data_IF_976874957375
#
_entry.id   IF_976874957375
#
_cell.length_a   1.000
_cell.length_b   1.000
_cell.length_c   1.000
_cell.angle_alpha   90.00
_cell.angle_beta   90.00
_cell.angle_gamma   90.00
#
_symmetry.space_group_name_H-M   'P 1'
#
loop_
_entity.id
_entity.type
_entity.pdbx_description
1 polymer ?
#
# COMPACT_ATOMS: atom_id res chain seq x y z
N UNK A 1 -7.95 14.52 -28.17
CA UNK A 1 -8.71 14.30 -26.63
C UNK A 1 -9.43 13.67 -27.50
N UNK A 2 -9.36 11.22 -27.39
CA UNK A 2 -9.77 10.59 -27.42
C UNK A 2 -11.08 10.23 -26.65
N UNK A 3 -12.02 10.76 -26.47
CA UNK A 3 -13.22 10.24 -25.23
C UNK A 3 -13.55 8.62 -25.43
N UNK A 4 -12.79 8.01 -24.50
CA UNK A 4 -12.38 6.84 -24.74
C UNK A 4 -14.58 6.42 -23.72
N UNK A 5 -15.30 6.39 -24.84
CA UNK A 5 -16.51 5.76 -24.85
C UNK A 5 -16.61 4.37 -23.93
N UNK A 6 -16.92 4.18 -22.51
CA UNK A 6 -16.68 2.76 -22.36
C UNK A 6 -18.30 2.52 -21.52
N UNK A 7 -18.79 1.85 -22.74
CA UNK A 7 -20.14 1.76 -22.96
C UNK A 7 -21.12 1.08 -21.41
N UNK A 8 -20.27 0.47 -20.24
CA UNK A 8 -19.94 -0.25 -18.74
C UNK A 8 -20.61 1.14 -18.05
N UNK A 9 -19.96 2.32 -18.23
CA UNK A 9 -19.93 3.52 -17.09
C UNK A 9 -21.63 4.39 -17.46
N UNK A 10 -22.32 3.69 -18.59
CA UNK A 10 -23.88 4.08 -18.90
C UNK A 10 -24.37 3.14 -18.06
N UNK A 11 -24.41 1.86 -18.05
CA UNK A 11 -25.43 0.92 -17.67
C UNK A 11 -24.89 1.07 -15.81
N UNK A 12 -23.77 1.07 -15.11
CA UNK A 12 -23.44 1.58 -14.05
C UNK A 12 -24.43 2.98 -13.44
N UNK A 13 -24.09 3.88 -14.00
CA UNK A 13 -25.00 4.98 -13.54
C UNK A 13 -26.16 5.20 -13.52
N UNK A 14 -27.14 3.97 -14.80
CA UNK A 14 -28.35 4.17 -14.48
C UNK A 14 -29.03 3.43 -13.56
N UNK A 15 -28.60 1.93 -12.84
CA UNK A 15 -28.74 1.45 -11.98
C UNK A 15 -28.31 1.56 -10.40
N UNK A 16 -27.11 2.68 -10.45
CA UNK A 16 -26.72 3.21 -9.14
C UNK A 16 -27.75 4.17 -8.88
N UNK A 17 -27.94 4.94 -9.75
CA UNK A 17 -29.08 6.08 -9.93
C UNK A 17 -30.43 6.24 -8.83
N UNK A 18 -31.06 4.63 -9.31
CA UNK A 18 -32.50 4.93 -9.11
C UNK A 18 -32.52 4.42 -6.75
N UNK A 19 -30.81 3.86 -6.45
CA UNK A 19 -30.75 3.80 -5.06
C UNK A 19 -29.69 5.03 -4.18
N UNK A 20 -29.59 5.87 -5.38
CA UNK A 20 -29.12 7.07 -4.50
C UNK A 20 -30.03 8.47 -4.73
N UNK A 21 -31.28 8.39 -4.94
CA UNK A 21 -31.19 9.79 -5.04
C UNK A 21 -31.68 10.76 -3.69
N UNK A 22 -32.54 9.68 -2.81
CA UNK A 22 -32.69 10.24 -1.48
C UNK A 22 -31.34 10.76 -0.61
N UNK A 23 -30.45 9.08 -0.72
CA UNK A 23 -29.27 9.48 -0.04
C UNK A 23 -28.28 10.56 -0.34
N UNK A 24 -27.80 9.99 -1.91
CA UNK A 24 -27.54 11.49 -2.49
C UNK A 24 -27.84 12.69 -2.56
N UNK A 25 -28.79 13.36 -2.31
CA UNK A 25 -29.35 14.43 -2.17
C UNK A 25 -28.84 15.10 -0.45
N UNK A 26 -28.83 13.95 0.77
CA UNK A 26 -28.81 14.40 1.76
C UNK A 26 -26.63 14.18 1.51
N UNK A 27 -26.20 13.36 0.99
CA UNK A 27 -24.92 13.73 1.47
C UNK A 27 -23.75 14.58 0.43
N UNK A 28 -24.97 14.97 -0.65
CA UNK A 28 -24.51 16.07 -1.28
C UNK A 28 -24.49 17.49 -0.70
N UNK A 29 -25.56 17.95 -0.06
CA UNK A 29 -25.50 18.76 1.02
C UNK A 29 -24.23 19.06 2.11
N UNK A 30 -23.71 17.67 2.31
CA UNK A 30 -22.84 18.39 3.82
C UNK A 30 -21.39 18.54 3.22
N UNK A 31 -20.90 19.52 4.01
CA UNK A 31 -19.43 20.04 3.48
C UNK A 31 -18.46 19.08 3.72
N UNK A 32 -17.44 19.43 2.36
CA UNK A 32 -16.84 18.08 1.89
C UNK A 32 -15.30 17.27 3.36
N UNK A 33 -15.29 18.34 4.36
CA UNK A 33 -14.99 17.87 5.46
C UNK A 33 -15.80 16.51 6.30
N UNK A 34 -17.04 17.12 6.49
CA UNK A 34 -17.86 16.50 7.15
C UNK A 34 -18.10 14.93 6.48
N UNK A 35 -18.10 15.05 5.32
CA UNK A 35 -17.90 13.77 4.46
C UNK A 35 -16.96 12.80 4.66
N UNK A 36 -15.71 12.66 4.75
CA UNK A 36 -14.76 12.41 4.83
C UNK A 36 -14.62 12.03 6.48
N UNK A 37 -15.02 12.71 7.15
CA UNK A 37 -14.78 12.14 8.92
C UNK A 37 -15.82 11.30 8.53
N UNK A 38 -17.13 11.22 8.44
CA UNK A 38 -18.24 10.09 8.39
C UNK A 38 -17.70 9.07 7.80
N UNK A 39 -17.04 8.83 6.78
CA UNK A 39 -16.44 7.71 5.79
C UNK A 39 -14.89 7.31 7.03
N UNK A 40 -14.27 8.26 7.61
CA UNK A 40 -13.43 7.31 8.32
C UNK A 40 -13.90 6.66 9.41
N UNK A 41 -15.04 7.36 10.11
CA UNK A 41 -15.96 6.67 11.18
C UNK A 41 -16.38 5.87 10.78
N UNK A 42 -16.79 5.47 9.62
CA UNK A 42 -17.58 4.33 8.73
C UNK A 42 -16.44 3.08 8.95
N UNK A 43 -15.46 3.57 8.41
CA UNK A 43 -14.05 2.69 8.08
C UNK A 43 -13.62 2.23 9.54
N UNK A 44 -13.48 3.01 10.25
CA UNK A 44 -13.32 2.90 11.85
C UNK A 44 -14.26 2.05 12.41
N UNK A 45 -15.12 1.35 12.49
CA UNK A 45 -16.60 1.01 12.67
C UNK A 45 -15.85 -0.20 12.24
N UNK A 46 -15.97 -0.22 11.10
CA UNK A 46 -15.77 -1.92 10.37
C UNK A 46 -13.94 -2.15 10.71
N UNK A 47 -13.40 -1.65 10.99
CA UNK A 47 -12.14 -2.44 11.44
C UNK A 47 -11.50 -2.51 13.09
N UNK A 48 -12.48 -1.61 14.09
CA UNK A 48 -12.10 -1.72 15.05
C UNK A 48 -12.52 -3.11 16.12
N UNK A 49 -13.93 -3.50 15.38
CA UNK A 49 -14.42 -4.89 15.72
C UNK A 49 -13.48 -6.09 15.81
N UNK A 50 -13.28 -6.49 17.07
CA UNK A 50 -12.41 -7.77 16.89
C UNK A 50 -10.91 -7.38 17.09
N UNK A 51 -10.10 -6.24 17.05
CA UNK A 51 -8.78 -5.73 17.00
C UNK A 51 -8.17 -6.33 18.31
N UNK A 52 -9.41 -6.24 19.47
CA UNK A 52 -8.55 -6.79 20.71
C UNK A 52 -8.86 -8.40 21.22
N UNK A 53 -10.18 -8.13 21.06
CA UNK A 53 -10.60 -9.91 21.57
C UNK A 53 -10.29 -10.95 20.53
N UNK A 54 -9.78 -10.79 19.54
CA UNK A 54 -9.37 -11.79 18.31
C UNK A 54 -8.14 -12.02 18.88
N UNK A 55 -7.76 -13.88 19.27
CA UNK A 55 -6.42 -14.13 19.72
C UNK A 55 -5.57 -14.10 18.31
N UNK A 56 -3.98 -13.94 18.33
CA UNK A 56 -2.76 -14.40 17.07
C UNK A 56 -3.85 -15.14 16.42
N UNK A 57 -4.34 -15.04 15.28
CA UNK A 57 -4.58 -16.37 14.77
C UNK A 57 -3.68 -17.08 13.94
N UNK A 58 -2.98 -15.94 13.41
CA UNK A 58 -1.45 -16.27 12.00
C UNK A 58 -0.02 -16.71 12.98
N UNK A 59 0.54 -17.75 12.81
CA UNK A 59 1.92 -17.70 13.68
C UNK A 59 2.95 -16.75 12.97
N UNK A 60 2.87 -16.20 11.80
CA UNK A 60 3.29 -15.14 11.20
C UNK A 60 2.87 -13.64 12.56
N UNK A 61 1.86 -13.17 12.81
CA UNK A 61 1.33 -12.16 13.93
C UNK A 61 1.54 -12.58 15.27
N UNK A 62 1.76 -13.76 15.91
CA UNK A 62 2.46 -13.81 16.99
C UNK A 62 4.42 -13.77 16.87
N UNK A 63 4.54 -14.45 16.01
CA UNK A 63 6.25 -14.20 16.06
C UNK A 63 6.71 -12.45 15.48
N UNK A 64 5.68 -11.50 14.80
CA UNK A 64 6.17 -10.40 14.82
C UNK A 64 5.84 -9.61 16.07
N UNK A 65 4.53 -9.83 16.45
CA UNK A 65 4.42 -8.85 17.90
C UNK A 65 5.35 -9.59 18.65
N UNK A 66 5.75 -10.55 19.21
CA UNK A 66 6.97 -10.95 20.12
C UNK A 66 8.26 -10.35 20.23
N UNK A 67 8.77 -10.55 18.64
CA UNK A 67 10.25 -9.67 18.10
C UNK A 67 10.01 -8.30 18.37
N UNK A 68 8.78 -7.66 18.29
CA UNK A 68 8.81 -6.44 18.41
C UNK A 68 8.46 -5.91 19.91
N UNK A 69 7.78 -6.70 20.80
CA UNK A 69 8.14 -6.99 22.27
C UNK A 69 9.28 -7.09 23.03
N UNK A 70 10.06 -7.77 22.05
CA UNK A 70 11.60 -8.04 22.61
C UNK A 70 12.56 -6.81 22.34
N UNK A 71 12.24 -6.46 21.45
CA UNK A 71 12.92 -5.48 21.02
C UNK A 71 13.24 -4.18 22.14
N UNK A 72 11.53 -3.95 21.93
CA UNK A 72 11.67 -2.54 23.78
C UNK A 72 11.98 -3.25 24.68
N UNK A 73 12.11 -4.99 25.41
CA UNK A 73 12.53 -5.18 25.98
C UNK A 73 13.88 -5.25 26.69
N UNK A 74 14.53 -5.37 25.41
CA UNK A 74 16.22 -5.39 25.26
C UNK A 74 16.91 -4.31 24.87
N UNK A 75 16.06 -3.18 25.24
CA UNK A 75 16.08 -1.97 23.89
C UNK A 75 17.46 -2.01 23.09
N UNK A 76 17.38 -3.05 22.23
CA UNK A 76 17.84 -3.60 20.67
C UNK A 76 17.03 -2.88 19.28
N UNK A 77 17.07 -1.82 18.77
CA UNK A 77 16.45 -1.78 17.96
C UNK A 77 17.13 -1.65 16.57
N UNK A 78 18.49 -2.40 16.54
CA UNK A 78 19.25 -3.51 15.61
C UNK A 78 18.90 -4.59 15.36
N UNK A 79 19.35 -5.56 15.98
CA UNK A 79 19.14 -6.95 15.73
C UNK A 79 18.07 -7.48 16.37
N UNK A 80 17.46 -7.91 15.47
CA UNK A 80 15.72 -8.77 15.43
C UNK A 80 16.28 -10.15 16.03
N UNK A 81 15.16 -9.93 17.16
CA UNK A 81 15.69 -11.55 17.72
C UNK A 81 13.78 -12.22 17.84
N UNK A 82 13.70 -13.55 17.85
CA UNK A 82 12.14 -14.00 18.52
C UNK A 82 13.08 -15.02 19.46
N UNK A 83 12.72 -14.74 20.59
CA UNK A 83 13.09 -15.92 22.15
C UNK A 83 14.91 -15.15 21.76
N UNK A 84 15.46 -16.64 21.68
CA UNK A 84 17.21 -16.39 21.38
C UNK A 84 17.65 -16.41 20.10
N UNK A 85 16.93 -16.81 19.21
CA UNK A 85 17.38 -16.81 17.40
C UNK A 85 17.43 -15.83 17.15
N UNK A 86 18.34 -15.07 16.50
CA UNK A 86 17.94 -14.36 15.28
C UNK A 86 16.96 -14.22 14.35
N UNK A 87 16.34 -13.42 14.28
CA UNK A 87 14.90 -13.87 13.16
C UNK A 87 15.43 -12.86 11.46
N UNK A 88 16.09 -13.52 10.96
CA UNK A 88 16.25 -13.46 9.66
C UNK A 88 15.29 -13.64 8.29
N UNK A 89 14.01 -12.88 8.80
CA UNK A 89 12.69 -13.52 8.12
C UNK A 89 12.31 -12.13 7.19
N UNK A 90 12.86 -10.77 7.87
CA UNK A 90 11.90 -9.66 7.43
C UNK A 90 12.80 -8.30 7.78
N UNK A 91 12.80 -7.31 6.83
CA UNK A 91 13.88 -5.68 7.79
C UNK A 91 13.09 -5.64 8.57
N UNK A 92 13.57 -4.68 9.33
CA UNK A 92 13.60 -4.26 10.62
C UNK A 92 12.41 -3.27 10.67
N UNK A 93 12.08 -2.91 9.73
CA UNK A 93 11.00 -1.76 9.32
C UNK A 93 9.57 -1.84 10.37
N UNK A 94 9.09 -3.26 9.80
CA UNK A 94 7.79 -3.29 10.68
C UNK A 94 8.19 -3.29 12.40
N UNK A 95 9.39 -4.19 12.61
CA UNK A 95 9.39 -4.15 14.28
C UNK A 95 9.39 -2.98 14.83
N UNK A 96 10.50 -1.81 14.29
CA UNK A 96 10.15 -0.41 14.44
C UNK A 96 9.09 0.20 14.57
N UNK A 97 8.21 0.14 13.73
CA UNK A 97 6.63 0.64 13.60
C UNK A 97 6.13 -0.19 15.12
N UNK A 98 6.13 -1.34 14.96
CA UNK A 98 5.39 -2.06 16.31
C UNK A 98 5.79 -1.82 17.65
N UNK A 99 7.09 -2.07 17.34
CA UNK A 99 7.75 -0.98 18.44
C UNK A 99 7.43 0.29 19.11
N UNK A 100 7.25 0.89 18.67
CA UNK A 100 6.94 2.70 18.55
C UNK A 100 5.49 2.49 19.10
N UNK A 101 4.43 1.65 18.50
CA UNK A 101 2.92 1.51 18.85
C UNK A 101 2.66 1.18 19.86
N UNK A 102 3.74 -0.29 20.65
CA UNK A 102 3.68 -0.53 21.61
C UNK A 102 4.37 0.26 22.95
N UNK A 103 4.94 0.81 22.43
CA UNK A 103 5.98 2.11 23.22
C UNK A 103 4.75 2.61 23.91
N UNK A 104 4.03 3.48 22.76
CA UNK A 104 3.11 4.18 23.12
C UNK A 104 1.48 3.73 23.94
N UNK A 105 1.19 2.58 23.70
CA UNK A 105 -0.39 1.71 23.79
C UNK A 105 -0.03 0.64 24.79
N UNK A 106 1.23 0.76 25.47
CA UNK A 106 1.39 -0.59 26.35
C UNK A 106 1.70 -1.88 25.56
N UNK A 107 2.82 -2.66 26.06
CA UNK A 107 3.76 -3.83 25.49
C UNK A 107 3.00 -4.80 25.41
N UNK A 108 1.95 -5.02 26.21
CA UNK A 108 1.64 -6.23 27.18
C UNK A 108 -0.06 -6.35 26.14
N UNK A 109 -0.12 -5.72 25.33
CA UNK A 109 -2.07 -5.96 24.72
C UNK A 109 -0.76 -6.08 23.20
N UNK A 110 -1.84 -7.16 22.92
CA UNK A 110 -2.02 -7.66 21.06
C UNK A 110 -2.12 -6.31 20.20
N UNK A 111 -3.28 -5.66 20.68
CA UNK A 111 -3.77 -4.48 20.34
C UNK A 111 -2.95 -2.95 19.44
N UNK A 112 -1.83 -3.63 20.71
CA UNK A 112 -0.57 -1.98 20.31
C UNK A 112 0.24 -2.86 19.11
N UNK A 113 0.01 -3.55 18.64
CA UNK A 113 0.76 -3.93 17.86
C UNK A 113 0.09 -3.98 16.24
N UNK A 114 -1.18 -4.23 16.48
CA UNK A 114 -2.54 -3.89 15.24
C UNK A 114 -2.62 -2.21 14.91
N UNK A 115 -2.54 -1.66 15.72
CA UNK A 115 -2.60 -0.32 15.45
C UNK A 115 -1.99 0.09 14.53
N UNK A 116 -0.95 -0.50 14.12
CA UNK A 116 0.06 0.52 13.24
C UNK A 116 -0.77 -0.08 11.33
N UNK A 117 -1.14 -1.20 11.62
CA UNK A 117 -2.27 -1.69 10.81
C UNK A 117 -3.55 -0.93 9.79
N UNK A 118 -3.98 -0.10 11.35
CA UNK A 118 -5.07 0.27 11.23
C UNK A 118 -5.05 1.50 10.67
N UNK A 119 -3.98 2.18 11.42
CA UNK A 119 -3.75 3.20 10.59
C UNK A 119 -3.38 3.73 9.43
N UNK A 120 -2.33 2.62 8.79
CA UNK A 120 -1.95 2.47 7.49
C UNK A 120 -3.28 2.20 6.63
N UNK A 121 -4.21 1.44 6.67
CA UNK A 121 -5.60 0.98 5.90
C UNK A 121 -6.30 2.40 5.62
N UNK A 122 -6.56 3.09 7.15
CA UNK A 122 -7.17 4.44 7.02
C UNK A 122 -6.30 5.58 5.88
N UNK A 123 -5.06 5.19 6.23
CA UNK A 123 -4.30 6.59 5.18
C UNK A 123 -4.31 5.96 3.89
N UNK A 124 -4.86 4.73 3.52
CA UNK A 124 -4.95 3.88 2.28
C UNK A 124 -6.13 4.56 2.01
N UNK A 125 -7.17 3.89 2.60
CA UNK A 125 -8.54 4.70 2.16
C UNK A 125 -8.77 6.15 1.62
N UNK A 126 -8.16 6.72 2.53
CA UNK A 126 -8.31 7.82 2.40
C UNK A 126 -7.53 8.87 0.71
N UNK A 127 -6.34 8.41 0.83
CA UNK A 127 -5.21 8.38 -0.51
C UNK A 127 -5.98 7.86 -1.69
N UNK A 128 -7.06 6.49 -1.35
CA UNK A 128 -7.00 5.93 -2.83
C UNK A 128 -8.43 6.84 -3.17
N UNK A 129 -9.67 7.23 -2.13
CA UNK A 129 -10.45 8.11 -2.53
C UNK A 129 -9.90 9.59 -3.25
N UNK A 130 -9.24 9.74 -2.54
CA UNK A 130 -8.60 11.05 -3.27
C UNK A 130 -8.12 11.42 -4.70
N UNK A 131 -7.25 9.76 -4.97
CA UNK A 131 -7.32 9.46 -6.28
C UNK A 131 -8.44 9.34 -7.37
N UNK A 132 -9.37 9.03 -6.81
CA UNK A 132 -10.78 8.13 -7.69
C UNK A 132 -11.28 9.38 -8.18
N UNK A 133 -11.41 10.69 -6.88
CA UNK A 133 -11.84 11.95 -6.79
C UNK A 133 -11.42 12.44 -8.26
N UNK A 134 -9.77 12.51 -7.99
CA UNK A 134 -9.23 13.53 -9.07
C UNK A 134 -9.42 12.45 -10.69
N UNK A 135 -9.45 11.52 -10.40
CA UNK A 135 -9.71 10.60 -12.10
C UNK A 135 -11.15 10.79 -12.61
N UNK A 136 -12.27 10.59 -11.72
CA UNK A 136 -13.18 11.21 -12.17
C UNK A 136 -13.45 12.87 -12.31
N UNK A 137 -12.95 13.66 -11.50
CA UNK A 137 -13.08 15.03 -11.90
C UNK A 137 -12.15 15.73 -13.24
N UNK A 138 -11.34 14.84 -13.45
CA UNK A 138 -10.27 15.66 -13.82
C UNK A 138 -10.68 15.05 -15.78
N UNK A 139 -10.67 13.72 -16.03
CA UNK A 139 -10.84 13.42 -17.14
C UNK A 139 -11.81 12.20 -17.30
N UNK A 140 -12.70 11.97 -16.83
CA UNK A 140 -14.37 11.70 -16.61
C UNK A 140 -15.16 12.83 -17.18
N UNK A 141 -14.52 14.01 -16.58
CA UNK A 141 -15.53 15.27 -16.79
C UNK A 141 -16.70 14.98 -15.89
N UNK A 142 -16.68 14.59 -15.05
CA UNK A 142 -17.83 13.99 -13.82
C UNK A 142 -18.08 15.77 -13.29
N UNK A 143 -19.47 15.89 -13.16
CA UNK A 143 -19.54 17.21 -12.00
C UNK A 143 -19.23 16.63 -10.91
N UNK A 144 -18.18 17.93 -9.86
CA UNK A 144 -17.63 17.88 -9.02
C UNK A 144 -18.34 16.80 -7.42
N UNK A 145 -19.85 17.07 -7.50
CA UNK A 145 -20.45 15.94 -6.38
C UNK A 145 -20.50 14.79 -6.81
N UNK A 146 -20.80 14.40 -7.78
CA UNK A 146 -20.78 13.22 -8.75
C UNK A 146 -19.16 12.04 -8.57
N UNK A 147 -18.38 13.19 -8.46
CA UNK A 147 -16.38 13.10 -8.28
C UNK A 147 -16.45 12.48 -6.81
N UNK A 148 -16.92 13.39 -5.93
CA UNK A 148 -17.26 13.07 -4.16
C UNK A 148 -17.39 11.60 -3.82
N UNK A 149 -18.90 11.53 -4.72
CA UNK A 149 -19.54 10.23 -3.95
C UNK A 149 -19.19 9.41 -4.54
N UNK A 150 -18.36 9.03 -5.59
CA UNK A 150 -17.75 8.15 -6.30
C UNK A 150 -16.17 7.77 -5.31
N UNK A 151 -15.50 9.00 -5.23
CA UNK A 151 -14.85 9.13 -3.90
C UNK A 151 -14.97 7.90 -2.50
N UNK A 152 -16.30 8.65 -2.15
CA UNK A 152 -16.91 8.29 -0.59
C UNK A 152 -16.96 6.55 -0.91
N UNK A 153 -17.77 6.36 -2.08
CA UNK A 153 -18.59 4.78 -2.53
C UNK A 153 -17.04 3.85 -2.81
N UNK A 154 -15.98 4.57 -3.01
CA UNK A 154 -14.99 3.59 -3.08
C UNK A 154 -14.32 3.80 -1.66
N UNK A 155 -14.22 4.53 -0.74
CA UNK A 155 -13.68 4.11 0.38
C UNK A 155 -14.71 3.32 1.45
N UNK A 156 -15.87 2.66 1.00
CA UNK A 156 -16.68 2.22 2.50
C UNK A 156 -16.30 0.66 1.52
N UNK A 157 -16.59 0.93 -0.18
CA UNK A 157 -16.14 -0.35 -0.67
C UNK A 157 -14.61 -1.36 -0.25
N UNK A 158 -13.42 -0.38 -0.35
CA UNK A 158 -12.60 -1.05 -0.03
C UNK A 158 -12.30 -1.47 1.65
N UNK A 159 -13.53 -0.95 2.27
CA UNK A 159 -13.52 -1.34 4.06
C UNK A 159 -14.49 -2.34 3.90
N UNK A 160 -15.43 -2.97 3.22
CA UNK A 160 -15.96 -4.00 3.09
C UNK A 160 -15.22 -5.29 2.57
N UNK A 161 -14.25 -4.83 2.15
CA UNK A 161 -13.32 -6.02 0.97
C UNK A 161 -12.73 -7.29 2.51
N UNK A 162 -13.50 -8.23 1.95
CA UNK A 162 -12.94 -9.64 2.53
C UNK A 162 -11.69 -9.83 3.56
N UNK A 163 -10.93 -9.71 2.16
CA UNK A 163 -9.23 -9.92 2.66
C UNK A 163 -9.02 -8.89 3.41
N UNK A 164 -9.17 -7.62 2.88
CA UNK A 164 -8.66 -5.96 4.01
C UNK A 164 -9.32 -6.65 5.44
N UNK A 165 -10.24 -7.08 5.55
CA UNK A 165 -10.66 -6.73 7.42
C UNK A 165 -10.35 -7.93 7.61
N UNK A 166 -9.91 -8.94 7.38
CA UNK A 166 -8.86 -10.08 7.99
C UNK A 166 -7.37 -9.58 8.00
N UNK A 167 -6.77 -9.10 6.99
CA UNK A 167 -5.41 -8.92 7.00
C UNK A 167 -4.77 -7.59 8.24
N UNK A 168 -6.30 -6.51 8.13
CA UNK A 168 -5.86 -5.19 8.98
C UNK A 168 -6.14 -5.43 10.17
N UNK A 169 -6.33 -6.40 11.12
CA UNK A 169 -6.80 -7.16 12.46
C UNK A 169 -5.42 -7.88 12.70
N UNK A 170 -4.93 -8.08 11.93
CA UNK A 170 -2.97 -9.05 11.99
C UNK A 170 -1.87 -8.07 12.20
N UNK A 171 -1.21 -8.21 13.42
CA UNK A 171 0.02 -7.33 13.44
C UNK A 171 1.16 -8.17 12.45
N UNK A 172 0.84 -7.48 10.99
CA UNK A 172 1.80 -8.25 10.01
C UNK A 172 2.16 -7.01 9.07
N UNK A 173 3.24 -7.29 7.96
CA UNK A 173 4.02 -6.31 7.27
C UNK A 173 2.36 -5.82 6.17
N UNK A 174 1.27 -6.23 5.82
CA UNK A 174 0.81 -6.71 4.57
C UNK A 174 -0.21 -5.10 4.15
N UNK A 175 -0.59 -4.80 5.37
CA UNK A 175 -1.53 -3.63 4.96
C UNK A 175 -0.49 -2.07 5.20
N UNK A 176 1.05 -2.57 6.11
CA UNK A 176 1.50 -1.33 5.84
C UNK A 176 1.93 -0.90 4.57
N UNK A 177 2.70 -1.99 4.13
CA UNK A 177 2.86 -2.36 2.42
C UNK A 177 2.24 -2.00 1.67
N UNK A 178 1.25 -2.18 1.64
CA UNK A 178 -0.09 -2.18 0.84
C UNK A 178 0.10 -0.37 0.64
N UNK A 179 -0.31 0.47 1.59
CA UNK A 179 -0.33 2.06 1.59
C UNK A 179 1.15 2.29 1.23
N UNK A 180 1.87 1.89 1.76
CA UNK A 180 3.36 2.41 0.71
C UNK A 180 3.42 2.35 -0.52
N UNK A 181 2.93 0.80 -0.88
CA UNK A 181 3.02 0.81 -2.40
C UNK A 181 2.05 1.44 -3.70
N UNK A 182 0.34 1.86 -2.50
CA UNK A 182 -0.08 2.13 -3.13
C UNK A 182 0.32 3.77 -3.42
N UNK A 183 0.50 4.40 -2.15
CA UNK A 183 0.65 5.79 -2.27
C UNK A 183 2.08 6.20 -3.61
N UNK A 184 3.11 5.10 -3.44
CA UNK A 184 3.87 5.05 -4.51
C UNK A 184 3.41 4.73 -5.98
N UNK A 185 2.62 4.51 -6.39
CA UNK A 185 1.92 3.78 -7.50
C UNK A 185 1.21 5.30 -8.03
N UNK A 186 0.60 5.66 -6.91
CA UNK A 186 -0.03 7.44 -7.09
C UNK A 186 0.56 8.25 -7.60
N UNK A 187 1.79 8.38 -6.87
CA UNK A 187 3.21 9.97 -7.21
C UNK A 187 3.40 9.12 -8.36
N UNK A 188 3.61 7.61 -9.05
CA UNK A 188 3.97 7.51 -9.98
C UNK A 188 2.99 8.21 -11.33
N UNK A 189 1.95 7.47 -11.18
CA UNK A 189 0.55 8.48 -12.05
C UNK A 189 0.65 9.91 -12.30
N UNK A 190 0.66 10.68 -11.18
CA UNK A 190 1.13 12.19 -11.00
C UNK A 190 2.51 12.36 -12.05
N UNK A 191 3.48 11.64 -11.95
CA UNK A 191 5.01 12.10 -12.21
C UNK A 191 4.71 11.84 -14.11
N UNK A 192 4.01 10.51 -14.26
CA UNK A 192 3.72 9.90 -15.44
C UNK A 192 3.13 11.15 -16.67
N UNK A 193 1.99 11.40 -16.05
CA UNK A 193 0.91 12.29 -16.46
C UNK A 193 1.72 13.82 -16.76
N UNK A 194 2.54 14.51 -15.73
CA UNK A 194 3.15 15.09 -15.17
C UNK A 194 4.14 15.43 -17.14
N UNK A 195 5.01 14.30 -16.49
CA UNK A 195 5.83 14.02 -18.37
C UNK A 195 4.96 14.02 -19.27
N UNK A 196 4.51 13.43 -19.36
CA UNK A 196 3.14 13.46 -20.78
C UNK A 196 2.63 14.86 -21.14
N UNK A 197 2.04 15.78 -20.48
CA UNK A 197 1.59 17.21 -20.18
C UNK A 197 2.76 18.20 -20.77
N UNK A 198 3.55 18.46 -19.87
CA UNK A 198 4.71 19.16 -20.12
C UNK A 198 5.65 19.04 -20.78
N UNK A 199 5.40 19.58 -21.82
CA UNK A 199 7.07 19.17 -23.02
C UNK A 199 7.65 20.50 -22.52
N UNK A 200 6.91 21.65 -22.11
CA UNK A 200 7.67 22.55 -21.57
C UNK A 200 8.58 22.54 -20.39
N UNK A 201 10.10 22.83 -20.86
CA UNK A 201 10.75 22.58 -20.08
C UNK A 201 11.03 23.83 -18.91
N UNK A 202 10.40 24.46 -18.55
CA UNK A 202 10.41 25.54 -17.79
C UNK A 202 9.92 25.23 -15.80
N UNK A 203 9.02 24.23 -15.53
CA UNK A 203 8.66 24.05 -14.44
C UNK A 203 9.19 22.86 -13.64
N UNK A 204 10.40 22.50 -14.23
CA UNK A 204 11.05 20.83 -13.90
C UNK A 204 11.34 21.20 -12.55
N UNK A 205 11.16 21.87 -11.50
CA UNK A 205 11.48 22.10 -10.22
C UNK A 205 10.34 22.11 -8.81
N UNK A 206 9.09 22.23 -9.53
CA UNK A 206 7.64 22.51 -8.79
C UNK A 206 7.77 20.65 -8.25
N UNK A 207 8.14 19.71 -9.20
CA UNK A 207 8.21 18.31 -9.60
C UNK A 207 8.89 17.34 -8.19
N UNK A 208 9.95 18.36 -8.28
CA UNK A 208 11.38 17.32 -7.45
C UNK A 208 10.97 17.03 -6.27
N UNK A 209 10.11 17.37 -4.77
CA UNK A 209 9.93 17.04 -4.10
C UNK A 209 9.09 16.16 -3.98
N UNK A 210 8.26 15.62 -4.54
CA UNK A 210 7.34 14.72 -5.15
C UNK A 210 7.72 13.53 -5.69
N UNK A 211 9.17 13.55 -6.95
CA UNK A 211 9.82 12.64 -6.80
C UNK A 211 10.83 12.30 -5.46
N UNK A 212 11.12 12.86 -4.77
CA UNK A 212 12.04 12.53 -3.58
C UNK A 212 11.07 11.78 -2.48
N UNK A 213 9.97 12.34 -2.57
CA UNK A 213 8.72 11.34 -1.60
C UNK A 213 8.63 10.30 -2.27
N UNK A 214 8.59 9.80 -3.59
CA UNK A 214 8.17 8.28 -4.30
C UNK A 214 9.37 7.52 -3.59
N UNK A 215 11.03 8.04 -4.14
CA UNK A 215 11.89 7.09 -3.31
C UNK A 215 12.32 6.99 -2.06
N UNK A 216 11.89 7.92 -0.89
CA UNK A 216 11.76 7.79 0.21
C UNK A 216 10.60 6.52 0.73
N UNK A 217 8.90 7.00 -0.05
CA UNK A 217 8.07 5.77 0.31
C UNK A 217 8.87 4.22 -0.32
N UNK A 218 9.56 4.53 -1.29
CA UNK A 218 9.97 3.14 -1.76
C UNK A 218 11.13 2.37 -0.35
N UNK A 219 12.07 3.44 -0.40
CA UNK A 219 12.98 2.81 0.93
C UNK A 219 12.19 2.60 1.99
N UNK A 220 11.16 3.09 2.37
CA UNK A 220 10.70 2.59 3.44
C UNK A 220 9.64 1.53 3.17
N UNK A 221 9.46 0.93 1.89
CA UNK A 221 9.10 0.09 1.72
C UNK A 221 9.76 -1.23 1.41
N UNK A 222 10.92 -0.92 0.99
CA UNK A 222 12.74 -2.08 1.46
C UNK A 222 12.69 -2.29 2.87
N UNK A 223 12.24 -1.43 3.42
CA UNK A 223 12.66 -1.83 4.92
C UNK A 223 11.48 -2.38 5.59
N UNK A 224 10.40 -2.64 5.45
CA UNK A 224 8.83 -3.53 5.61
C UNK A 224 8.59 -4.28 5.33
N UNK A 225 9.69 -4.76 3.71
CA UNK A 225 9.28 -6.04 3.26
C UNK A 225 10.04 -6.42 2.10
N UNK A 226 11.27 -5.82 2.42
CA UNK A 226 12.44 -6.18 1.11
C UNK A 226 12.01 -5.88 -0.30
N UNK A 227 12.51 -6.59 -1.10
CA UNK A 227 12.07 -6.50 -2.92
C UNK A 227 11.20 -6.02 -3.73
N UNK A 228 9.72 -6.60 -2.64
CA UNK A 228 8.24 -6.57 -2.84
C UNK A 228 7.94 -5.17 -3.25
N UNK A 229 8.45 -3.95 -2.68
CA UNK A 229 8.21 -2.40 -2.94
C UNK A 229 9.41 -2.21 -4.10
N UNK A 230 10.31 -2.44 -4.39
CA UNK A 230 10.88 -2.04 -5.59
C UNK A 230 10.52 -3.00 -6.67
N UNK A 231 9.84 -4.31 -6.93
CA UNK A 231 9.31 -5.54 -7.59
C UNK A 231 8.18 -4.38 -8.29
N UNK A 232 7.38 -4.12 -7.83
CA UNK A 232 6.13 -3.72 -7.84
C UNK A 232 6.18 -2.37 -8.64
N UNK A 233 6.98 -1.76 -8.30
CA UNK A 233 7.16 -0.22 -9.00
C UNK A 233 8.00 -0.33 -10.32
N UNK A 234 8.72 -1.67 -10.61
CA UNK A 234 9.64 -2.25 -11.52
C UNK A 234 8.71 -2.28 -12.68
N UNK A 235 7.88 -3.42 -12.29
CA UNK A 235 6.81 -4.28 -13.22
C UNK A 235 6.12 -3.33 -13.72
N UNK A 236 5.23 -1.90 -12.84
CA UNK A 236 4.30 -0.85 -12.98
C UNK A 236 5.25 0.01 -14.35
N UNK A 237 6.40 0.56 -13.75
CA UNK A 237 7.11 1.12 -14.93
C UNK A 237 7.46 0.55 -16.24
N UNK A 238 8.12 -1.05 -16.21
CA UNK A 238 8.16 -1.65 -17.54
C UNK A 238 6.86 -1.72 -18.35
N UNK A 239 5.52 -1.84 -17.89
CA UNK A 239 4.60 -2.19 -18.20
C UNK A 239 3.67 -0.65 -19.01
N UNK A 240 4.03 0.40 -18.50
CA UNK A 240 3.91 1.48 -18.64
C UNK A 240 4.70 2.04 -19.97
N UNK A 241 5.65 1.83 -19.65
CA UNK A 241 6.79 1.80 -20.98
C UNK A 241 6.64 1.41 -22.62
N UNK A 242 6.15 -0.15 -21.74
CA UNK A 242 5.76 -1.09 -23.21
C UNK A 242 4.33 -0.78 -23.93
N UNK A 243 3.31 -0.03 -23.01
CA UNK A 243 1.94 0.56 -23.90
C UNK A 243 2.58 1.77 -24.03
N UNK A 244 3.17 2.60 -23.42
CA UNK A 244 3.84 3.71 -24.06
C UNK A 244 4.40 3.25 -25.56
N UNK A 245 4.55 1.95 -25.74
CA UNK A 245 5.64 1.98 -26.89
C UNK A 245 4.46 1.42 -28.27
N UNK A 246 4.22 0.24 -27.71
CA UNK A 246 3.70 -0.88 -28.93
C UNK A 246 2.06 -0.54 -28.86
N UNK A 247 1.42 0.25 -27.89
CA UNK A 247 -0.16 0.72 -27.81
C UNK A 247 -0.46 1.86 -28.26
N UNK A 248 0.62 3.02 -27.29
CA UNK A 248 0.22 4.46 -28.09
C UNK A 248 1.29 4.64 -29.13
N UNK A 249 2.18 4.15 -29.73
CA UNK A 249 3.11 4.10 -30.05
C UNK A 249 4.35 5.46 -30.32
N UNK A 250 4.20 5.60 -28.70
CA UNK A 250 4.78 7.03 -28.57
C UNK A 250 6.18 6.32 -28.17
N UNK A 251 7.42 7.38 -29.05
CA UNK A 251 8.80 6.64 -28.68
C UNK A 251 9.54 8.15 -27.48
N UNK A 252 9.19 8.92 -27.69
CA UNK A 252 9.47 9.68 -26.12
C UNK A 252 8.88 9.18 -24.90
N UNK A 253 9.91 8.88 -24.46
CA UNK A 253 9.66 8.45 -22.64
C UNK A 253 10.40 9.48 -22.23
N UNK A 254 10.29 10.65 -22.52
CA UNK A 254 11.24 11.80 -21.98
C UNK A 254 10.79 11.99 -20.01
N UNK A 255 9.68 11.23 -19.84
CA UNK A 255 8.91 11.09 -18.52
C UNK A 255 10.07 10.01 -17.72
N UNK A 256 10.29 9.46 -18.19
CA UNK A 256 11.79 9.13 -17.51
C UNK A 256 12.96 9.60 -16.93
N UNK A 257 12.72 10.35 -17.44
CA UNK A 257 14.03 11.48 -16.84
C UNK A 257 13.71 11.95 -15.46
N UNK A 258 12.21 12.31 -15.97
CA UNK A 258 11.44 13.09 -14.32
C UNK A 258 11.60 12.41 -12.93
N UNK A 259 12.24 11.15 -13.14
CA UNK A 259 12.21 9.78 -11.81
C UNK A 259 13.89 10.70 -10.59
N UNK A 260 14.81 11.21 -11.60
CA UNK A 260 16.01 11.74 -10.71
C UNK A 260 16.58 10.92 -10.29
N UNK A 261 16.65 9.54 -11.00
CA UNK A 261 16.94 8.18 -10.63
C UNK A 261 18.54 8.35 -9.67
N UNK A 262 19.66 9.46 -9.96
CA UNK A 262 20.85 9.20 -9.31
C UNK A 262 20.14 9.87 -7.76
N UNK A 263 19.31 10.57 -7.59
CA UNK A 263 18.69 11.20 -6.41
C UNK A 263 18.38 9.43 -5.49
N UNK A 264 17.14 9.32 -6.38
CA UNK A 264 16.78 8.08 -5.89
C UNK A 264 17.06 7.14 -5.26
N UNK A 265 18.19 6.66 -5.65
CA UNK A 265 19.21 5.85 -5.83
C UNK A 265 19.94 6.37 -3.74
N UNK A 266 19.92 7.46 -3.89
CA UNK A 266 20.83 7.93 -2.66
C UNK A 266 20.07 7.98 -1.84
N UNK A 267 18.66 8.55 -1.54
CA UNK A 267 18.00 8.27 -0.71
C UNK A 267 17.36 6.74 -0.55
N UNK A 268 17.26 6.15 -1.21
CA UNK A 268 17.42 3.97 -0.53
C UNK A 268 18.45 4.24 0.15
N UNK A 269 19.82 4.83 -0.57
CA UNK A 269 20.93 4.04 0.09
C UNK A 269 21.13 4.91 1.41
N UNK A 270 20.92 6.04 2.11
CA UNK A 270 20.89 6.62 3.18
C UNK A 270 19.48 6.34 4.08
N UNK A 271 18.56 5.78 3.70
CA UNK A 271 17.62 5.11 4.66
C UNK A 271 17.89 3.40 5.05
N UNK A 272 18.32 2.56 4.05
CA UNK A 272 18.69 1.32 4.37
C UNK A 272 19.81 1.08 4.28
N UNK A 273 21.09 1.51 4.12
CA UNK A 273 22.47 1.14 4.95
C UNK A 273 22.83 1.59 6.05
N UNK A 274 22.37 2.08 6.66
CA UNK A 274 22.47 2.35 8.08
C UNK A 274 22.42 1.07 8.99
N UNK A 275 20.73 0.93 8.50
CA UNK A 275 20.33 0.14 9.49
C UNK A 275 21.31 -1.37 9.24
N UNK A 276 21.43 -2.08 7.48
CA UNK A 276 22.12 -3.14 6.95
C UNK A 276 23.70 -2.89 7.65
N UNK A 277 24.23 -1.70 7.52
CA UNK A 277 25.57 -1.60 7.91
C UNK A 277 25.54 -2.03 9.72
N UNK A 278 24.60 -1.66 10.34
CA UNK A 278 24.74 -1.74 12.24
C UNK A 278 24.29 -3.40 12.15
N UNK A 279 23.00 -3.70 11.82
CA UNK A 279 22.83 -5.16 11.87
C UNK A 279 23.92 -5.93 11.48
N UNK A 280 24.54 -5.99 10.59
CA UNK A 280 26.26 -6.80 9.81
C UNK A 280 27.01 -6.52 10.84
N UNK A 281 27.35 -5.16 11.34
CA UNK A 281 28.66 -5.37 12.46
C UNK A 281 27.90 -5.87 13.84
N UNK A 282 26.24 -5.57 14.25
CA UNK A 282 26.17 -6.42 15.47
C UNK A 282 25.89 -7.94 15.46
N UNK A 283 26.00 -8.84 14.23
CA UNK A 283 25.83 -9.96 14.34
C UNK A 283 26.88 -10.82 13.19
N UNK A 284 27.99 -9.94 13.00
CA UNK A 284 29.38 -10.75 12.19
C UNK A 284 28.50 -10.93 10.81
N UNK A 285 27.68 -10.33 10.24
CA UNK A 285 26.80 -10.57 9.01
C UNK A 285 25.79 -11.75 9.02
N UNK A 286 25.75 -12.52 10.17
CA UNK A 286 24.60 -13.57 10.34
C UNK A 286 23.32 -13.32 9.90
N UNK A 287 22.43 -11.86 10.98
CA UNK A 287 21.55 -11.39 10.12
C UNK A 287 20.72 -11.33 8.81
N UNK A 288 22.10 -11.02 8.11
CA UNK A 288 21.81 -10.41 6.58
C UNK A 288 22.30 -11.47 6.08
N UNK A 289 23.08 -12.27 6.12
CA UNK A 289 23.17 -13.44 5.41
C UNK A 289 22.26 -14.52 5.27
N UNK A 290 21.63 -14.61 6.32
CA UNK A 290 20.70 -15.89 6.61
C UNK A 290 19.22 -15.25 5.66
N UNK A 291 19.29 -13.89 6.17
CA UNK A 291 17.83 -13.50 5.50
C UNK A 291 18.04 -13.33 3.87
N UNK A 292 18.92 -13.22 2.80
CA UNK A 292 19.17 -13.03 1.66
C UNK A 292 19.10 -14.69 1.88
N UNK A 293 19.95 -15.42 1.93
CA UNK A 293 19.80 -17.04 1.75
C UNK A 293 18.49 -17.89 2.09
N UNK A 294 17.84 -17.71 3.16
CA UNK A 294 16.63 -18.02 3.79
C UNK A 294 15.41 -17.60 3.49
N UNK A 295 15.13 -16.58 3.06
CA UNK A 295 13.68 -16.14 2.72
C UNK A 295 13.81 -15.42 1.36
N UNK A 296 15.17 -14.86 1.12
CA UNK A 296 15.36 -14.55 -0.73
C UNK A 296 15.07 -15.71 -1.50
N UNK A 297 16.46 -16.08 -1.55
CA UNK A 297 16.92 -17.53 -2.37
C UNK A 297 15.74 -18.79 -2.33
N UNK A 298 15.76 -19.47 -0.88
CA UNK A 298 15.02 -20.45 -0.89
C UNK A 298 13.26 -20.13 -1.41
N UNK A 299 12.92 -18.94 -1.48
CA UNK A 299 11.49 -18.91 -1.69
C UNK A 299 11.56 -18.46 -3.39
N UNK A 300 12.20 -18.06 -4.40
CA UNK A 300 12.44 -18.37 -5.25
C UNK A 300 12.54 -19.74 -5.94
N UNK A 301 13.35 -20.64 -5.26
CA UNK A 301 14.22 -22.32 -5.45
C UNK A 301 12.78 -23.21 -5.31
N UNK A 302 12.22 -22.97 -4.32
CA UNK A 302 11.00 -23.88 -3.90
C UNK A 302 10.05 -23.22 -2.83
N UNK A 303 8.73 -23.60 -3.03
CA UNK A 303 7.60 -22.79 -2.32
C UNK A 303 7.98 -23.55 -1.13
N UNK A 304 8.11 -22.75 0.08
CA UNK A 304 8.14 -22.89 1.30
C UNK A 304 6.77 -22.54 2.06
N UNK A 305 6.91 -23.34 3.35
CA UNK A 305 5.88 -23.50 4.11
C UNK A 305 4.39 -23.53 3.63
N UNK A 306 4.45 -25.34 3.20
CA UNK A 306 3.24 -25.19 2.10
C UNK A 306 2.37 -24.88 1.41
N UNK A 307 3.04 -23.26 1.14
CA UNK A 307 2.27 -22.60 -0.07
C UNK A 307 2.35 -22.50 -1.48
N UNK A 308 2.47 -24.05 -1.61
CA UNK A 308 1.96 -25.17 -2.80
C UNK A 308 0.77 -25.07 -3.33
N UNK A 309 0.53 -24.22 -4.28
CA UNK A 309 -0.81 -24.84 -4.99
C UNK A 309 -1.19 -24.88 -6.45
N UNK A 310 -2.43 -25.75 -7.03
CA UNK A 310 -2.77 -25.76 -8.38
C UNK A 310 -2.26 -24.72 -9.17
N UNK A 311 -2.04 -25.07 -9.97
CA UNK A 311 -1.90 -23.69 -11.04
C UNK A 311 -3.36 -23.08 -11.39
N UNK A 312 -3.40 -21.76 -10.89
CA UNK A 312 -5.01 -21.01 -10.77
C UNK A 312 -5.25 -20.86 -9.52
N UNK A 313 -4.17 -21.02 -8.52
CA UNK A 313 -4.90 -20.95 -7.05
C UNK A 313 -5.12 -19.48 -6.79
N UNK A 314 -4.29 -18.67 -7.33
CA UNK A 314 -4.55 -17.39 -6.58
C UNK A 314 -5.39 -16.62 -7.29
N UNK A 315 -6.00 -17.05 -8.95
CA UNK A 315 -7.16 -16.80 -9.40
C UNK A 315 -8.06 -16.53 -8.32
N UNK A 316 -8.41 -17.93 -8.01
CA UNK A 316 -9.54 -18.41 -7.62
C UNK A 316 -9.53 -17.79 -5.84
N UNK A 317 -8.41 -17.62 -5.20
CA UNK A 317 -8.63 -17.16 -3.97
C UNK A 317 -8.57 -15.29 -4.17
N UNK A 318 -8.14 -14.83 -5.32
CA UNK A 318 -8.92 -13.66 -5.78
C UNK A 318 -10.06 -12.96 -5.50
N UNK A 319 -10.43 -13.71 -6.04
CA UNK A 319 -12.75 -13.60 -5.83
C UNK A 319 -13.11 -14.02 -4.46
N UNK A 320 -11.89 -15.19 -3.89
CA UNK A 320 -12.29 -14.60 -2.34
C UNK A 320 -12.30 -13.76 -1.67
N UNK A 321 -11.19 -13.12 -1.96
CA UNK A 321 -10.42 -11.86 -1.28
C UNK A 321 -10.85 -10.48 -1.41
N UNK A 322 -11.53 -9.99 -3.01
CA UNK A 322 -12.02 -9.20 -3.23
C UNK A 322 -13.96 -9.14 -3.04
N UNK A 323 -13.63 -10.46 -2.28
CA UNK A 323 -15.72 -10.13 -1.86
C UNK A 323 -16.08 -9.11 -0.91
N UNK A 324 -17.06 -8.10 -1.20
CA UNK A 324 -17.82 -8.81 -2.47
C UNK A 324 -17.97 -7.89 -3.63
N UNK A 325 -16.61 -7.08 -3.66
CA UNK A 325 -16.51 -5.94 -4.85
C UNK A 325 -16.01 -7.21 -5.72
N UNK A 326 -15.14 -8.21 -5.94
CA UNK A 326 -15.20 -9.27 -7.79
C UNK A 326 -16.93 -9.08 -8.29
N UNK A 327 -17.86 -9.00 -7.55
CA UNK A 327 -18.94 -9.21 -8.19
C UNK A 327 -19.50 -7.95 -9.09
N UNK A 328 -18.30 -7.16 -9.21
CA UNK A 328 -18.99 -5.35 -10.25
C UNK A 328 -17.64 -5.72 -11.00
N UNK A 329 -16.24 -6.68 -11.10
CA UNK A 329 -15.44 -6.67 -11.96
C UNK A 329 -15.51 -6.90 -13.40
N UNK A 330 -17.20 -7.91 -13.32
CA UNK A 330 -17.39 -8.28 -14.97
C UNK A 330 -17.55 -7.45 -15.83
N UNK A 331 -18.70 -5.97 -15.14
CA UNK A 331 -19.10 -5.28 -15.81
C UNK A 331 -18.39 -3.47 -15.88
#
# INVERSE_FOLDING_TARGET
>A
MHKFNFPILSIINSKLIVFTDGFGDFVEKLPMYLKYLIVSFLVICFLLPGIKSIPPLDRDEARFSQASKQMLEDQNYVVIKFQDELRAKKPIGIYWVQSLSAYIFGKESITSYRIPNVIAFIILTLVFSAFVYNIAYRYFDVAFSSAINYSLLTSILLSIIFGFAIEIKQAKTDSILLMLCTIQQLIFWKIYNYGKESWNIYKHNDHAWLVRLFWFILALGILIKGPISPLLFFLTFISVVLLDRFVEKEWNLSWVRLFLWHQGLLIIFVITIPWVYLAWKATDGSLILNAIKGDFINKIKSGQENHWGPFGTYILLLFLTLWPIVLFVPY
#
